data_IF_539052163843
#
_entry.id   IF_539052163843
#
_cell.length_a   1.000
_cell.length_b   1.000
_cell.length_c   1.000
_cell.angle_alpha   90.00
_cell.angle_beta   90.00
_cell.angle_gamma   90.00
#
_symmetry.space_group_name_H-M   'P 1'
#
loop_
_entity.id
_entity.type
_entity.pdbx_description
1 polymer ?
#
# COMPACT_ATOMS: atom_id res chain seq x y z
N UNK A 1 -8.62 -15.71 -18.47
CA UNK A 1 -7.42 -16.67 -18.36
C UNK A 1 -6.78 -17.07 -17.21
N UNK A 2 -7.24 -18.05 -17.01
CA UNK A 2 -7.01 -18.97 -15.12
C UNK A 2 -5.21 -19.34 -15.53
N UNK A 3 -4.50 -18.58 -14.89
CA UNK A 3 -3.01 -18.41 -15.05
C UNK A 3 -2.14 -19.39 -15.04
N UNK A 4 -2.38 -20.70 -15.27
CA UNK A 4 -2.24 -22.23 -15.15
C UNK A 4 -1.11 -22.20 -13.70
N UNK A 5 -1.38 -21.32 -12.56
CA UNK A 5 -0.57 -21.49 -11.44
C UNK A 5 -1.82 -21.97 -10.11
N UNK A 6 -1.01 -22.40 -9.50
CA UNK A 6 -2.13 -23.01 -8.54
C UNK A 6 -1.60 -22.74 -7.25
N UNK A 7 -2.88 -21.75 -6.90
CA UNK A 7 -2.69 -20.63 -5.67
C UNK A 7 -3.14 -22.07 -4.40
N UNK A 8 -2.56 -21.80 -3.44
CA UNK A 8 -2.91 -22.59 -2.26
C UNK A 8 -2.87 -21.08 -1.44
N UNK A 9 -4.01 -20.71 -0.88
CA UNK A 9 -4.44 -19.35 0.27
C UNK A 9 -4.76 -20.24 1.82
N UNK A 10 -3.69 -19.88 2.48
CA UNK A 10 -3.56 -20.39 4.02
C UNK A 10 -4.11 -19.33 5.22
N UNK A 11 -5.59 -19.40 5.64
CA UNK A 11 -5.57 -18.45 6.85
C UNK A 11 -5.30 -19.60 8.13
N UNK A 12 -4.35 -19.32 8.95
CA UNK A 12 -3.64 -19.59 10.17
C UNK A 12 -4.53 -19.05 11.13
N UNK A 13 -5.49 -18.36 11.28
CA UNK A 13 -6.76 -17.94 12.37
C UNK A 13 -8.19 -18.54 11.79
N UNK A 14 -8.35 -19.30 11.00
CA UNK A 14 -9.18 -19.79 11.21
C UNK A 14 -9.15 -21.18 11.72
N UNK A 15 -10.40 -22.07 12.51
CA UNK A 15 -10.36 -23.29 12.87
C UNK A 15 -10.08 -24.34 11.97
N UNK A 16 -9.40 -25.34 12.53
CA UNK A 16 -8.42 -26.05 11.93
C UNK A 16 -9.01 -27.41 11.62
N UNK A 17 -10.86 -27.69 13.04
CA UNK A 17 -11.27 -28.91 12.50
C UNK A 17 -11.27 -29.29 11.24
N UNK A 18 -12.03 -30.44 11.13
CA UNK A 18 -11.15 -31.52 9.42
C UNK A 18 -10.17 -31.45 8.80
N UNK A 19 -9.03 -31.02 9.06
CA UNK A 19 -8.07 -30.67 8.68
C UNK A 19 -7.32 -31.47 8.66
N UNK A 20 -6.02 -31.75 7.56
CA UNK A 20 -4.75 -32.24 8.00
C UNK A 20 -3.80 -32.11 8.76
N UNK A 21 -3.54 -33.32 9.71
CA UNK A 21 -2.36 -32.73 10.71
C UNK A 21 -1.35 -31.89 10.36
N UNK A 22 -0.76 -32.28 9.25
CA UNK A 22 0.13 -31.58 8.61
C UNK A 22 -0.54 -29.65 8.62
N UNK A 23 -1.62 -29.54 8.44
CA UNK A 23 -2.45 -28.08 8.25
C UNK A 23 -2.71 -27.51 9.65
N UNK A 24 -2.78 -28.47 10.36
CA UNK A 24 -2.83 -28.11 11.35
C UNK A 24 -1.37 -27.31 11.86
N UNK A 25 -0.33 -28.14 12.08
CA UNK A 25 0.71 -28.34 12.17
C UNK A 25 1.36 -27.43 11.60
N UNK A 26 1.53 -26.77 10.35
CA UNK A 26 2.04 -25.45 9.85
C UNK A 26 0.78 -24.36 10.08
N UNK A 27 -0.32 -24.35 10.48
CA UNK A 27 -1.48 -23.40 11.34
C UNK A 27 -0.42 -22.82 12.64
N UNK A 28 -0.12 -23.84 13.25
CA UNK A 28 0.45 -23.62 14.51
C UNK A 28 2.33 -22.73 14.38
N UNK A 29 2.92 -23.68 13.71
CA UNK A 29 4.03 -23.05 13.22
C UNK A 29 3.84 -21.30 12.73
N UNK A 30 3.10 -20.97 11.64
CA UNK A 30 2.62 -19.79 11.65
C UNK A 30 2.34 -18.47 12.61
N UNK A 31 1.59 -19.07 13.67
CA UNK A 31 0.86 -18.93 15.20
C UNK A 31 2.35 -18.50 15.87
N UNK A 32 4.00 -18.64 15.57
CA UNK A 32 4.72 -19.04 16.95
C UNK A 32 4.61 -19.95 17.58
N UNK A 33 3.80 -21.23 17.35
CA UNK A 33 3.70 -22.31 18.68
C UNK A 33 4.23 -23.05 17.95
N UNK A 34 5.45 -24.05 19.11
CA UNK A 34 5.92 -25.08 18.48
C UNK A 34 5.07 -26.29 18.45
N UNK A 35 5.80 -26.73 17.27
CA UNK A 35 5.02 -28.25 16.48
C UNK A 35 6.40 -28.80 16.40
N UNK A 36 5.76 -30.23 16.77
CA UNK A 36 6.42 -31.66 16.61
C UNK A 36 5.89 -32.78 15.82
N UNK A 37 6.36 -32.82 14.99
CA UNK A 37 4.81 -33.83 13.08
C UNK A 37 6.39 -33.96 12.82
N UNK A 38 7.05 -33.91 11.79
CA UNK A 38 8.33 -34.22 10.96
C UNK A 38 9.53 -33.80 10.97
N UNK A 39 10.22 -34.05 10.07
CA UNK A 39 11.89 -33.50 10.04
C UNK A 39 11.65 -31.96 9.44
N UNK A 40 10.35 -31.84 8.68
CA UNK A 40 10.54 -30.61 7.60
C UNK A 40 9.93 -29.59 8.79
N UNK A 41 9.39 -29.82 9.54
CA UNK A 41 8.33 -28.49 10.66
C UNK A 41 9.92 -28.46 11.59
N UNK A 42 10.61 -29.58 11.84
CA UNK A 42 11.87 -29.08 12.84
C UNK A 42 13.09 -28.63 12.05
N UNK A 43 13.23 -28.76 10.94
CA UNK A 43 14.23 -27.53 9.98
C UNK A 43 13.66 -26.41 10.13
N UNK A 44 12.31 -26.03 9.68
CA UNK A 44 11.67 -24.90 9.29
C UNK A 44 11.94 -24.02 10.71
N UNK A 45 11.14 -24.91 11.76
CA UNK A 45 11.14 -24.28 13.27
C UNK A 45 13.14 -23.55 13.34
N UNK A 46 13.59 -24.76 13.68
CA UNK A 46 14.84 -24.30 13.44
C UNK A 46 15.68 -22.72 12.77
N UNK A 47 14.98 -23.29 11.24
CA UNK A 47 15.60 -21.86 10.50
C UNK A 47 14.77 -20.89 10.52
N UNK A 48 13.76 -20.75 10.87
CA UNK A 48 12.81 -19.51 11.77
C UNK A 48 13.86 -18.73 12.73
N UNK A 49 14.24 -19.77 13.88
CA UNK A 49 15.01 -19.44 15.07
C UNK A 49 16.48 -18.65 14.16
N UNK A 50 17.19 -19.63 13.69
CA UNK A 50 18.79 -18.80 13.28
C UNK A 50 18.23 -17.51 12.40
N UNK A 51 16.99 -17.16 11.21
CA UNK A 51 16.76 -15.89 10.62
C UNK A 51 16.51 -14.83 11.98
N UNK A 52 16.14 -15.42 12.76
CA UNK A 52 15.31 -14.34 14.35
C UNK A 52 16.60 -13.90 14.72
N UNK A 53 17.68 -14.97 14.96
CA UNK A 53 18.29 -14.99 16.07
C UNK A 53 19.84 -14.09 15.38
N UNK A 54 19.93 -14.21 14.30
CA UNK A 54 20.98 -13.35 12.96
C UNK A 54 20.41 -11.84 13.01
N UNK A 55 21.37 -10.77 13.53
CA UNK A 55 20.97 -9.49 13.54
C UNK A 55 21.37 -8.87 12.03
N UNK A 56 22.11 -9.59 11.05
CA UNK A 56 22.29 -8.60 10.13
C UNK A 56 21.19 -9.18 8.96
N UNK A 57 21.05 -10.15 8.96
CA UNK A 57 19.36 -10.58 8.03
C UNK A 57 17.90 -9.87 8.80
N UNK A 58 18.02 -9.63 10.36
CA UNK A 58 16.97 -9.16 11.00
C UNK A 58 16.97 -7.25 10.46
N UNK A 59 18.66 -6.76 10.55
CA UNK A 59 18.69 -5.54 9.85
C UNK A 59 17.86 -5.50 8.51
N UNK A 60 18.24 -6.57 7.40
CA UNK A 60 17.97 -6.19 6.20
C UNK A 60 16.62 -6.74 5.72
N UNK A 61 16.27 -7.29 6.65
CA UNK A 61 14.38 -7.37 7.02
C UNK A 61 14.03 -6.00 6.49
N UNK A 62 14.11 -5.44 8.17
CA UNK A 62 13.86 -3.78 8.70
C UNK A 62 14.09 -3.09 7.78
N UNK A 63 15.21 -3.19 7.14
CA UNK A 63 15.41 -2.06 5.88
C UNK A 63 14.52 -1.51 4.60
N UNK A 64 14.16 -3.32 4.24
CA UNK A 64 13.42 -3.59 3.15
C UNK A 64 12.07 -2.81 3.65
N UNK A 65 11.53 -3.42 4.49
CA UNK A 65 10.11 -2.98 4.70
C UNK A 65 9.87 -1.50 5.15
N UNK A 66 11.47 -0.89 5.83
CA UNK A 66 11.22 0.47 5.94
C UNK A 66 10.89 1.20 4.76
N UNK A 67 11.92 0.59 3.37
CA UNK A 67 11.71 1.65 2.15
C UNK A 67 10.50 0.89 1.35
N UNK A 68 9.66 0.00 1.51
CA UNK A 68 8.74 -0.01 1.13
C UNK A 68 7.61 0.93 1.74
N UNK A 69 7.46 0.78 3.17
CA UNK A 69 6.47 1.81 3.70
C UNK A 69 6.74 3.48 3.48
N UNK A 70 8.08 3.90 2.99
CA UNK A 70 7.99 5.14 2.93
C UNK A 70 7.83 5.39 1.50
N UNK A 71 7.76 4.30 0.49
CA UNK A 71 7.52 4.00 -1.38
C UNK A 71 5.98 4.34 -1.23
N UNK A 72 5.23 3.33 0.05
CA UNK A 72 3.78 3.94 -0.45
C UNK A 72 3.65 4.96 0.42
N UNK A 73 4.05 5.38 1.41
CA UNK A 73 3.73 6.92 1.48
C UNK A 73 4.17 7.78 1.01
N UNK A 74 5.24 8.05 0.07
CA UNK A 74 5.56 9.06 -1.03
C UNK A 74 4.47 8.47 -2.21
N UNK A 75 4.13 7.47 -2.42
CA UNK A 75 2.90 7.43 -3.41
C UNK A 75 1.67 7.45 -2.59
N UNK A 76 1.35 7.33 -1.87
CA UNK A 76 0.11 8.16 -0.98
C UNK A 76 -0.16 9.42 -1.12
N UNK A 77 1.08 10.10 -0.74
CA UNK A 77 1.16 11.92 -0.01
C UNK A 77 1.14 12.12 -1.87
N UNK A 78 2.17 11.94 -2.59
CA UNK A 78 1.33 12.43 -4.48
C UNK A 78 0.32 11.75 -4.70
N UNK A 79 -0.19 10.63 -4.87
CA UNK A 79 -1.60 10.89 -5.12
C UNK A 79 -2.36 11.32 -4.40
N UNK A 80 -2.46 11.75 -3.73
CA UNK A 80 -3.29 13.29 -2.68
C UNK A 80 -3.10 14.13 -3.20
N UNK A 81 -1.71 14.86 -3.43
CA UNK A 81 -1.42 16.13 -3.85
C UNK A 81 -2.05 15.87 -5.23
N UNK A 82 -1.34 14.93 -6.01
CA UNK A 82 -2.35 14.70 -7.48
C UNK A 82 -3.45 15.08 -7.51
N UNK A 83 -4.49 14.58 -6.54
CA UNK A 83 -5.73 14.46 -6.26
C UNK A 83 -6.75 15.87 -6.24
N UNK A 84 -5.49 16.74 -5.56
CA UNK A 84 -6.01 18.10 -4.94
C UNK A 84 -5.77 18.83 -6.26
N UNK A 85 -4.76 18.69 -7.26
CA UNK A 85 -4.47 19.42 -8.65
C UNK A 85 -5.92 19.06 -9.55
N UNK A 86 -5.63 17.46 -9.27
CA UNK A 86 -6.92 17.31 -10.59
C UNK A 86 -8.59 18.14 -10.11
N UNK A 87 -8.70 17.68 -9.04
CA UNK A 87 -9.98 18.53 -8.05
C UNK A 87 -10.14 20.22 -8.34
N UNK A 88 -9.32 20.88 -8.23
CA UNK A 88 -8.86 22.39 -8.70
C UNK A 88 -9.04 22.79 -10.46
N UNK A 89 -7.96 21.94 -11.02
CA UNK A 89 -8.73 22.14 -12.61
C UNK A 89 -10.26 21.59 -12.93
N UNK A 90 -10.91 20.46 -12.47
CA UNK A 90 -12.39 19.96 -12.27
C UNK A 90 -13.08 21.58 -12.21
N UNK A 91 -13.02 21.95 -10.89
CA UNK A 91 -13.64 23.04 -10.77
C UNK A 91 -13.02 24.31 -11.65
N UNK A 92 -12.08 23.90 -11.70
CA UNK A 92 -11.61 25.53 -12.60
C UNK A 92 -12.52 25.38 -13.97
N UNK A 93 -12.81 23.67 -14.77
CA UNK A 93 -13.32 23.64 -15.98
C UNK A 93 -15.08 23.87 -15.41
N UNK A 94 -15.84 23.94 -14.54
CA UNK A 94 -17.03 23.80 -14.15
C UNK A 94 -17.11 25.14 -13.79
N UNK A 95 -16.44 25.73 -13.62
CA UNK A 95 -16.56 27.82 -13.53
C UNK A 95 -17.15 27.96 -14.93
N UNK A 96 -15.60 27.86 -15.94
CA UNK A 96 -16.00 28.18 -17.25
C UNK A 96 -16.70 28.22 -17.62
N UNK A 97 -17.06 26.41 -17.60
CA UNK A 97 -18.33 25.97 -18.54
C UNK A 97 -19.67 26.57 -17.91
N UNK A 98 -19.88 26.97 -16.68
CA UNK A 98 -21.20 28.14 -15.99
C UNK A 98 -20.69 29.68 -16.82
N UNK A 99 -20.15 30.05 -17.67
CA UNK A 99 -20.06 31.24 -18.50
C UNK A 99 -19.27 32.53 -18.02
N UNK A 100 -18.76 31.72 -16.53
CA UNK A 100 -17.46 32.44 -15.66
C UNK A 100 -16.21 32.76 -16.70
N UNK A 101 -15.55 34.26 -15.88
CA UNK A 101 -14.13 34.65 -17.38
C UNK A 101 -13.00 33.76 -16.32
N UNK A 102 -12.00 33.45 -17.09
CA UNK A 102 -10.85 32.78 -17.11
C UNK A 102 -10.32 32.97 -15.23
N UNK A 103 -10.24 34.51 -15.01
CA UNK A 103 -9.70 35.60 -13.60
C UNK A 103 -11.04 34.70 -12.89
N UNK A 104 -12.17 35.23 -13.04
CA UNK A 104 -13.44 34.41 -11.33
C UNK A 104 -13.18 33.20 -11.56
N UNK A 105 -13.23 32.31 -12.97
CA UNK A 105 -12.57 30.68 -12.26
C UNK A 105 -11.50 30.76 -11.30
N UNK A 106 -10.44 31.13 -11.40
CA UNK A 106 -9.44 31.36 -11.11
C UNK A 106 -9.07 31.88 -9.88
N UNK A 107 -9.91 32.85 -8.86
CA UNK A 107 -10.31 33.62 -7.88
C UNK A 107 -10.85 32.44 -7.13
N UNK A 108 -12.22 31.98 -7.90
CA UNK A 108 -12.49 31.01 -7.25
C UNK A 108 -11.85 30.11 -6.71
N UNK A 109 -11.56 28.91 -7.81
CA UNK A 109 -10.38 28.10 -7.28
C UNK A 109 -9.04 28.64 -5.67
N UNK A 110 -8.37 29.56 -6.45
CA UNK A 110 -7.41 30.38 -5.39
C UNK A 110 -8.39 30.66 -3.63
N UNK A 111 -9.89 31.03 -3.65
CA UNK A 111 -10.21 31.27 -2.60
C UNK A 111 -10.44 30.03 -1.78
N UNK A 112 -10.55 28.45 -2.54
CA UNK A 112 -10.90 26.96 -1.87
C UNK A 112 -9.48 26.92 -1.47
N UNK A 113 -8.54 27.30 -1.13
CA UNK A 113 -7.04 26.89 -0.78
C UNK A 113 -6.78 25.62 -0.81
N UNK A 114 -7.14 25.35 -2.18
CA UNK A 114 -6.95 23.68 -2.17
C UNK A 114 -5.70 23.03 -2.47
N UNK A 115 -4.94 24.09 -3.29
CA UNK A 115 -3.85 24.10 -4.35
C UNK A 115 -2.53 25.28 -4.00
N UNK A 116 -1.82 25.24 -4.14
CA UNK A 116 -1.13 26.12 -3.68
C UNK A 116 -1.01 27.40 -5.21
N UNK A 117 -0.60 28.32 -5.07
CA UNK A 117 -0.72 29.72 -6.04
C UNK A 117 0.10 28.88 -7.33
N UNK A 118 1.05 28.72 -6.94
CA UNK A 118 2.03 27.92 -8.05
C UNK A 118 1.60 26.55 -8.66
N UNK A 119 0.62 26.49 -8.10
CA UNK A 119 -0.09 25.03 -8.53
C UNK A 119 -1.10 25.50 -9.68
N UNK A 120 -1.93 26.36 -9.18
CA UNK A 120 -3.15 27.25 -9.68
C UNK A 120 -2.27 27.88 -10.80
N UNK A 121 -1.53 28.65 -11.03
CA UNK A 121 -0.99 29.37 -12.07
C UNK A 121 -0.87 28.24 -13.05
N UNK A 122 -0.16 26.92 -13.03
CA UNK A 122 0.48 25.84 -13.83
C UNK A 122 -0.65 25.54 -14.35
N UNK A 123 -2.12 24.68 -13.37
CA UNK A 123 -3.35 24.44 -14.14
C UNK A 123 -4.18 25.66 -14.80
N UNK A 124 -3.88 27.02 -14.55
CA UNK A 124 -4.74 27.97 -15.46
C UNK A 124 -3.63 27.96 -16.76
N UNK A 125 -2.78 28.06 -16.66
CA UNK A 125 -1.67 28.18 -17.98
C UNK A 125 -2.05 27.55 -19.06
N UNK A 126 -3.05 26.07 -18.50
CA UNK A 126 -3.36 25.29 -19.83
C UNK A 126 -4.54 25.36 -20.32
N UNK A 127 -4.99 26.77 -20.18
CA UNK A 127 -6.35 27.27 -19.89
C UNK A 127 -5.96 28.53 -21.20
N UNK A 128 -4.71 29.38 -21.46
CA UNK A 128 -4.49 30.51 -22.33
C UNK A 128 -3.74 30.07 -23.33
#
# INVERSE_FOLDING_TARGET
MQDGVTKIIINSQVSTEGQSEDLKALAKLMNNKPVKLNKHFDYAQRRIKEINEDPETREKIMLYETRMLEREQAAGKAGYEQGKVDSAKIILENQLNNGRTLEQATEFVRNLKLISDKELEKVVAMYK
#
